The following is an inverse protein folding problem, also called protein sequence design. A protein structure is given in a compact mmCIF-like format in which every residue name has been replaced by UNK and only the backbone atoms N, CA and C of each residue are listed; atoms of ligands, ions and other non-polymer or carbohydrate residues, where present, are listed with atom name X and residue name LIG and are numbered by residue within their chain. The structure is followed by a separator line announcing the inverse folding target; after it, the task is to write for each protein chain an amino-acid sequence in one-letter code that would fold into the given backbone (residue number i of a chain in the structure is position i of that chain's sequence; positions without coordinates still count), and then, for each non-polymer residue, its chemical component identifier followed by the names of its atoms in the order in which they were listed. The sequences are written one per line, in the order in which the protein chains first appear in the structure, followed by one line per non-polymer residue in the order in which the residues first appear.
data_IF_049153959109
#
_entry.id   IF_049153959109
#
_cell.length_a   1.000
_cell.length_b   1.000
_cell.length_c   1.000
_cell.angle_alpha   90.00
_cell.angle_beta   90.00
_cell.angle_gamma   90.00
#
_symmetry.space_group_name_H-M   'P 1'
#
loop_
_entity.id
_entity.type
_entity.pdbx_description
1 polymer ?
#
# COMPACT_ATOMS: atom_id res chain seq x y z
N UNK A 1 19.21 -34.61 -40.83
CA UNK A 1 19.30 -33.93 -39.70
C UNK A 1 18.15 -33.04 -39.34
N UNK A 2 16.85 -33.19 -38.54
CA UNK A 2 16.47 -31.82 -38.05
C UNK A 2 16.24 -31.73 -36.59
N UNK A 3 16.90 -30.50 -36.35
CA UNK A 3 17.11 -30.70 -34.57
C UNK A 3 16.09 -30.02 -34.33
N UNK A 4 15.19 -30.42 -33.26
CA UNK A 4 14.08 -29.86 -32.36
C UNK A 4 14.50 -28.81 -31.71
N UNK A 5 14.42 -27.32 -31.95
CA UNK A 5 14.21 -26.54 -31.18
C UNK A 5 12.73 -26.64 -29.75
N UNK A 6 13.73 -27.02 -28.58
CA UNK A 6 12.83 -27.10 -27.53
C UNK A 6 12.21 -25.35 -27.39
N UNK A 7 11.57 -24.73 -27.04
CA UNK A 7 11.01 -23.36 -26.82
C UNK A 7 10.97 -23.86 -24.98
N UNK A 8 11.65 -23.29 -24.19
CA UNK A 8 11.37 -23.08 -22.91
C UNK A 8 9.84 -22.30 -22.97
N UNK A 9 9.06 -22.94 -22.50
CA UNK A 9 7.92 -22.53 -21.95
C UNK A 9 8.08 -21.32 -20.61
N UNK A 10 8.21 -20.20 -20.52
CA UNK A 10 8.15 -19.58 -19.17
C UNK A 10 7.28 -19.67 -17.96
N UNK A 11 7.52 -20.10 -17.02
CA UNK A 11 6.65 -20.38 -16.27
C UNK A 11 5.77 -19.13 -15.73
N UNK A 12 4.29 -19.40 -15.73
CA UNK A 12 3.60 -18.30 -14.75
C UNK A 12 3.99 -17.76 -13.84
N UNK A 13 4.77 -16.07 -13.69
CA UNK A 13 4.81 -15.35 -13.00
C UNK A 13 3.54 -15.21 -11.88
N UNK A 14 3.68 -15.88 -10.99
CA UNK A 14 2.50 -15.65 -9.64
C UNK A 14 2.72 -14.18 -9.44
N UNK A 15 1.77 -13.10 -9.70
CA UNK A 15 2.23 -11.83 -9.08
C UNK A 15 1.75 -11.80 -7.64
N UNK A 16 2.14 -11.38 -6.69
CA UNK A 16 2.06 -11.04 -5.27
C UNK A 16 0.71 -10.37 -5.23
N UNK A 17 -0.09 -10.96 -4.66
CA UNK A 17 -1.97 -10.15 -4.76
C UNK A 17 -1.46 -9.16 -4.12
N UNK A 18 -0.20 -8.73 -3.07
CA UNK A 18 0.51 -7.24 -2.27
C UNK A 18 1.44 -6.21 -3.23
N UNK A 19 1.06 -6.85 -4.86
CA UNK A 19 2.42 -6.16 -5.43
C UNK A 19 1.84 -4.24 -6.06
N UNK A 20 1.92 -3.55 -5.09
CA UNK A 20 1.22 -1.89 -5.15
C UNK A 20 1.66 -1.67 -6.68
N UNK A 21 2.70 -1.72 -7.25
CA UNK A 21 2.61 -1.30 -8.48
C UNK A 21 1.40 -2.14 -9.64
N UNK A 22 1.10 -3.03 -9.96
CA UNK A 22 0.32 -3.69 -10.03
C UNK A 22 -1.24 -3.28 -9.41
N UNK A 23 -1.43 -3.63 -8.39
CA UNK A 23 -2.38 -2.58 -7.69
C UNK A 23 -2.69 -1.43 -8.34
N UNK A 24 -1.95 -0.29 -8.34
CA UNK A 24 -2.26 1.06 -8.59
C UNK A 24 -2.74 0.92 -10.02
N UNK A 25 -2.54 -0.40 -10.69
CA UNK A 25 -2.75 -0.05 -12.20
C UNK A 25 -3.89 -0.91 -12.47
N UNK A 26 -4.75 -1.82 -11.59
CA UNK A 26 -5.80 -2.36 -11.54
C UNK A 26 -6.85 -1.13 -11.34
N UNK A 27 -6.23 -0.19 -10.22
CA UNK A 27 -6.98 0.60 -9.69
C UNK A 27 -7.58 1.84 -10.53
N UNK A 28 -6.33 2.20 -11.24
CA UNK A 28 -6.58 2.82 -12.49
C UNK A 28 -7.08 3.09 -13.65
N UNK A 29 -8.23 1.76 -13.46
CA UNK A 29 -9.03 1.43 -14.81
C UNK A 29 -10.44 2.33 -13.78
N UNK A 30 -10.47 2.29 -12.72
CA UNK A 30 -12.18 2.87 -12.11
C UNK A 30 -12.42 3.84 -13.49
N UNK A 31 -13.47 4.28 -13.09
CA UNK A 31 -13.66 5.39 -13.72
C UNK A 31 -15.22 6.07 -13.01
N UNK A 32 -15.84 7.35 -13.13
CA UNK A 32 -16.42 7.80 -11.94
C UNK A 32 -17.58 7.39 -11.81
N UNK A 33 -18.32 7.33 -10.65
CA UNK A 33 -19.39 6.59 -10.37
C UNK A 33 -19.12 4.84 -10.55
N UNK A 34 -18.00 4.82 -10.21
CA UNK A 34 -17.56 3.27 -9.70
C UNK A 34 -18.76 3.00 -8.66
N UNK A 35 -18.64 3.49 -7.46
CA UNK A 35 -18.81 3.48 -6.00
C UNK A 35 -20.60 3.67 -5.94
N UNK A 36 -21.68 2.86 -6.39
CA UNK A 36 -22.79 3.05 -7.11
C UNK A 36 -23.10 4.26 -7.33
N UNK A 37 -22.68 5.19 -8.53
CA UNK A 37 -22.72 5.84 -9.33
C UNK A 37 -22.13 7.16 -8.48
N UNK A 38 -21.04 7.05 -7.61
CA UNK A 38 -20.45 7.87 -6.62
C UNK A 38 -19.25 7.38 -6.99
N UNK A 39 -17.87 8.25 -6.48
CA UNK A 39 -16.40 7.59 -6.27
C UNK A 39 -16.09 8.67 -7.67
N UNK A 40 -14.77 9.23 -7.57
CA UNK A 40 -14.05 10.23 -8.35
C UNK A 40 -13.44 9.08 -8.65
N UNK A 41 -12.71 8.31 -10.42
CA UNK A 41 -11.74 8.12 -11.18
C UNK A 41 -10.23 8.41 -9.98
N UNK A 42 -9.52 7.75 -10.11
CA UNK A 42 -8.35 7.73 -9.63
C UNK A 42 -7.13 8.58 -11.18
N UNK A 43 -6.76 9.65 -10.43
CA UNK A 43 -5.66 10.64 -11.25
C UNK A 43 -4.56 9.60 -11.55
N UNK A 44 -4.46 9.32 -12.72
CA UNK A 44 -3.21 8.28 -13.48
C UNK A 44 -1.94 9.25 -12.96
N UNK A 45 -1.27 10.08 -13.35
CA UNK A 45 -0.46 10.71 -12.91
C UNK A 45 -0.23 10.89 -11.21
N UNK A 46 -1.12 11.00 -10.56
CA UNK A 46 -0.79 10.58 -9.30
C UNK A 46 -0.55 9.44 -8.66
N UNK A 47 -1.36 8.28 -9.70
CA UNK A 47 -1.03 6.81 -8.73
C UNK A 47 0.65 6.52 -9.54
N UNK A 48 1.06 7.00 -10.50
CA UNK A 48 2.25 6.50 -11.16
C UNK A 48 3.86 7.49 -9.86
N UNK A 49 3.27 8.19 -9.80
CA UNK A 49 3.74 9.17 -8.75
C UNK A 49 3.65 8.51 -7.69
N UNK A 50 2.62 8.06 -6.76
CA UNK A 50 2.48 6.97 -5.51
C UNK A 50 3.01 5.33 -5.50
N UNK A 51 3.07 5.13 -7.18
CA UNK A 51 3.86 3.87 -7.06
C UNK A 51 5.65 3.95 -7.34
N UNK A 52 6.12 4.88 -7.90
CA UNK A 52 7.53 5.28 -7.99
C UNK A 52 8.19 5.44 -6.40
N UNK A 53 7.23 6.39 -5.68
CA UNK A 53 7.59 7.29 -4.66
C UNK A 53 7.52 5.99 -3.40
N UNK A 54 6.89 4.93 -3.69
CA UNK A 54 6.18 3.63 -2.77
C UNK A 54 7.73 2.84 -2.45
N UNK A 55 7.83 2.57 -4.09
CA UNK A 55 9.23 1.69 -3.93
C UNK A 55 10.10 2.37 -4.10
N UNK A 56 10.71 3.67 -4.24
CA UNK A 56 11.84 4.11 -3.78
C UNK A 56 12.36 4.45 -1.98
N UNK A 57 10.72 4.44 -1.19
CA UNK A 57 11.34 4.96 0.37
C UNK A 57 10.54 3.89 1.06
N UNK A 58 9.64 2.60 0.61
CA UNK A 58 9.03 2.03 1.56
C UNK A 58 10.20 0.81 2.11
N UNK A 59 9.93 0.38 3.36
CA UNK A 59 10.87 -0.36 3.69
C UNK A 59 10.22 -2.08 3.28
N UNK A 60 10.95 -2.79 2.08
CA UNK A 60 10.64 -3.79 1.34
C UNK A 60 10.69 -5.37 2.02
N UNK A 61 11.23 -5.19 3.72
CA UNK A 61 11.07 -5.92 4.43
C UNK A 61 9.94 -5.61 5.44
N UNK A 62 8.69 -4.82 5.17
CA UNK A 62 7.91 -5.02 5.71
C UNK A 62 6.54 -5.03 5.51
N UNK A 63 5.60 -5.61 6.04
CA UNK A 63 4.51 -6.09 5.28
C UNK A 63 3.69 -5.17 4.27
N UNK A 64 3.03 -5.47 3.28
CA UNK A 64 2.71 -5.14 2.19
C UNK A 64 1.47 -4.57 2.38
N UNK A 65 0.82 -3.63 2.36
CA UNK A 65 -0.53 -3.07 2.61
C UNK A 65 -1.15 -3.40 1.47
N UNK A 66 -2.74 -3.62 2.02
CA UNK A 66 -3.95 -3.46 1.04
C UNK A 66 -4.13 -2.43 0.72
N UNK A 67 -4.32 -2.19 -0.89
CA UNK A 67 -4.76 -0.67 -0.89
C UNK A 67 -6.25 -0.86 -1.99
N UNK A 68 -6.78 0.70 -1.41
CA UNK A 68 -8.29 0.35 -2.01
C UNK A 68 -8.37 1.99 -2.27
N UNK A 69 -9.32 2.26 -2.92
CA UNK A 69 -9.46 3.92 -3.59
C UNK A 69 -10.59 4.11 -2.72
N UNK A 70 -10.35 5.36 -2.70
CA UNK A 70 -11.37 6.34 -1.84
C UNK A 70 -12.29 6.72 -2.44
N UNK A 71 -13.79 7.30 -2.04
CA UNK A 71 -14.63 7.78 -3.02
C UNK A 71 -14.60 9.08 -3.17
N UNK A 72 -13.22 10.42 -3.03
CA UNK A 72 -12.66 11.31 -3.19
C UNK A 72 -11.61 11.21 -4.04
N UNK A 73 -11.39 10.33 -4.75
CA UNK A 73 -10.24 10.22 -5.27
C UNK A 73 -8.77 9.48 -4.85
N UNK A 74 -8.93 9.22 -3.64
CA UNK A 74 -8.12 9.14 -3.20
C UNK A 74 -7.55 7.25 -2.68
N UNK A 75 -6.93 7.18 -1.88
CA UNK A 75 -6.33 5.69 -1.26
C UNK A 75 -6.40 5.67 -0.16
N UNK A 76 -6.54 4.57 0.23
CA UNK A 76 -6.75 3.58 1.59
C UNK A 76 -6.17 2.49 1.63
N UNK A 77 -4.63 2.61 2.30
CA UNK A 77 -3.69 1.53 2.74
C UNK A 77 -4.47 0.98 3.99
N UNK A 78 -4.21 -0.31 3.96
CA UNK A 78 -4.25 -1.26 5.28
C UNK A 78 -3.03 -2.09 5.38
N UNK A 79 -2.64 -2.49 6.90
CA UNK A 79 -1.58 -3.21 7.18
C UNK A 79 -2.17 -3.72 8.24
N UNK A 80 -2.11 -5.27 8.20
CA UNK A 80 -3.21 -6.17 9.09
C UNK A 80 -1.65 -6.99 9.48
N UNK A 81 -1.19 -6.52 11.20
CA UNK A 81 -0.43 -7.24 11.69
C UNK A 81 -0.77 -7.55 13.10
N UNK A 82 -0.78 -8.84 12.81
CA UNK A 82 -1.51 -9.86 14.07
C UNK A 82 -2.48 -9.28 14.22
N UNK A 83 -2.61 -9.20 15.87
CA UNK A 83 -3.78 -8.21 16.33
C UNK A 83 -4.00 -6.80 16.17
N UNK A 84 -2.92 -6.03 15.46
CA UNK A 84 -3.21 -4.47 14.79
C UNK A 84 -3.44 -4.60 13.98
N UNK A 85 -4.17 -3.49 13.56
CA UNK A 85 -5.16 -2.97 11.96
C UNK A 85 -4.66 -1.49 11.97
N UNK A 86 -3.40 -1.07 11.11
CA UNK A 86 -3.21 0.17 10.85
C UNK A 86 -3.72 0.15 9.46
N UNK A 87 -3.76 2.03 9.60
CA UNK A 87 -4.75 2.19 8.20
C UNK A 87 -4.08 3.69 7.76
N UNK A 88 -3.99 3.77 6.90
CA UNK A 88 -3.25 5.10 6.34
C UNK A 88 -4.36 5.92 4.68
N UNK A 89 -5.09 7.23 5.15
CA UNK A 89 -5.77 7.89 4.32
C UNK A 89 -4.96 8.32 3.72
N UNK A 90 -4.75 8.29 2.34
CA UNK A 90 -3.91 9.32 1.34
C UNK A 90 -4.84 9.93 0.24
N UNK A 91 -4.02 11.35 0.65
CA UNK A 91 -4.76 12.27 -0.31
C UNK A 91 -3.77 12.50 -1.65
N UNK A 92 -3.78 11.73 -2.89
CA UNK A 92 -2.92 11.88 -3.49
C UNK A 92 -2.57 12.84 -4.41
N UNK A 93 -3.39 14.05 -4.65
CA UNK A 93 -2.91 15.27 -5.13
C UNK A 93 -2.17 16.28 -3.87
N UNK A 94 -2.62 16.36 -2.86
CA UNK A 94 -1.71 16.59 -1.71
C UNK A 94 -0.29 16.12 -1.21
N UNK A 95 -0.09 14.66 -1.70
CA UNK A 95 0.72 13.52 -1.17
C UNK A 95 0.40 13.55 0.42
N UNK A 96 -0.27 13.59 0.93
CA UNK A 96 -0.57 13.45 2.27
C UNK A 96 -0.85 12.30 2.26
N UNK A 97 -0.44 11.52 3.55
CA UNK A 97 -0.80 10.79 3.96
C UNK A 97 -1.42 10.45 5.67
N UNK A 98 -2.54 10.33 6.20
CA UNK A 98 -2.91 10.42 7.32
C UNK A 98 -3.43 9.01 7.76
N UNK A 99 -2.04 8.48 8.92
CA UNK A 99 -2.15 7.18 9.50
C UNK A 99 -2.77 7.48 10.60
N UNK A 100 -3.06 6.10 11.01
CA UNK A 100 -4.28 5.51 11.99
C UNK A 100 -3.85 4.43 12.71
N UNK A 101 -3.88 3.77 13.69
CA UNK A 101 -3.37 2.66 14.63
C UNK A 101 -4.34 2.81 15.45
N UNK A 102 -5.01 2.42 15.87
CA UNK A 102 -5.68 1.78 17.35
C UNK A 102 -5.04 0.86 18.57
N UNK A 103 -4.46 1.05 19.64
CA UNK A 103 -4.53 -0.03 20.35
C UNK A 103 -5.18 -1.12 20.15
N UNK A 104 -5.71 -2.09 20.71
CA UNK A 104 -6.58 -3.25 20.27
C UNK A 104 -6.54 -3.34 21.76
N UNK A 105 -5.89 -3.13 23.15
CA UNK A 105 -6.01 -3.02 24.06
C UNK A 105 -6.51 -1.92 25.24
N UNK A 106 -6.29 -0.61 24.71
CA UNK A 106 -6.51 0.52 24.97
C UNK A 106 -8.00 1.73 24.27
N UNK A 107 -8.08 2.37 24.42
CA UNK A 107 -9.16 3.57 23.75
C UNK A 107 -7.95 4.53 22.91
N UNK A 108 -6.60 4.25 23.27
CA UNK A 108 -5.66 5.20 22.65
C UNK A 108 -5.61 4.66 21.25
N UNK A 109 -4.85 5.76 20.09
CA UNK A 109 -4.84 5.88 18.81
C UNK A 109 -3.71 6.26 18.54
N UNK A 110 -2.68 5.59 18.01
CA UNK A 110 -1.34 6.29 17.33
C UNK A 110 -1.71 6.78 16.02
N UNK A 111 -1.89 8.29 15.76
CA UNK A 111 -1.90 8.69 14.56
C UNK A 111 -0.53 9.70 13.74
N UNK A 112 -0.40 10.03 13.05
CA UNK A 112 0.33 11.06 12.54
C UNK A 112 -0.03 11.61 10.80
N UNK A 113 0.66 12.69 10.91
CA UNK A 113 0.69 13.23 9.16
C UNK A 113 1.55 13.51 8.75
N UNK A 114 1.80 12.46 7.35
CA UNK A 114 3.13 12.17 6.87
C UNK A 114 3.17 12.89 5.37
N UNK A 115 4.08 13.77 5.47
CA UNK A 115 4.48 14.17 4.23
C UNK A 115 5.18 13.08 3.18
N UNK A 116 4.20 12.86 2.10
CA UNK A 116 4.81 11.52 1.16
C UNK A 116 5.45 11.78 0.02
N UNK A 117 5.95 13.33 0.27
CA UNK A 117 7.16 14.00 -0.78
C UNK A 117 8.13 14.10 -0.27
N UNK A 118 8.31 13.61 1.05
CA UNK A 118 9.79 14.04 2.34
C UNK A 118 9.97 12.46 2.72
N UNK A 119 11.42 12.34 2.39
CA UNK A 119 11.63 10.85 2.83
C UNK A 119 11.58 10.96 4.59
N UNK A 120 11.18 12.10 5.82
CA UNK A 120 11.06 11.57 6.79
C UNK A 120 9.62 11.27 6.89
N UNK A 121 8.57 11.47 6.38
CA UNK A 121 7.14 11.10 6.40
C UNK A 121 7.06 9.09 6.12
N UNK A 122 7.89 8.66 4.93
CA UNK A 122 8.37 7.70 5.01
C UNK A 122 9.07 6.68 5.66
N UNK A 123 9.96 7.26 6.54
CA UNK A 123 10.82 6.95 7.48
C UNK A 123 10.04 6.68 8.80
N UNK A 124 8.83 7.93 9.33
CA UNK A 124 7.93 7.37 10.13
C UNK A 124 6.75 6.89 9.96
N UNK A 125 6.55 6.38 8.86
CA UNK A 125 5.71 5.12 8.48
C UNK A 125 6.63 3.95 8.64
N UNK A 126 7.75 3.86 8.06
CA UNK A 126 8.62 2.60 8.36
C UNK A 126 9.08 2.04 9.84
N UNK A 127 8.97 3.09 10.45
CA UNK A 127 9.27 3.11 11.82
C UNK A 127 8.34 2.79 12.47
N UNK A 128 6.81 3.40 12.37
CA UNK A 128 6.02 2.73 13.17
C UNK A 128 5.19 1.40 12.56
N UNK A 129 5.56 0.83 11.61
CA UNK A 129 5.54 -0.74 10.95
C UNK A 129 6.25 -1.37 11.50
N UNK A 130 7.79 -1.20 11.72
CA UNK A 130 8.67 -1.79 12.36
C UNK A 130 8.29 -1.94 13.72
N UNK A 131 7.89 -1.41 14.56
CA UNK A 131 7.64 -1.53 16.34
C UNK A 131 6.40 -2.56 16.22
N UNK A 132 5.37 -2.38 15.15
CA UNK A 132 3.87 -3.07 15.30
C UNK A 132 4.59 -4.84 15.20
N UNK A 133 5.52 -4.41 13.96
CA UNK A 133 5.95 -6.16 13.45
C UNK A 133 6.95 -6.64 14.55
N UNK A 134 7.48 -5.70 15.05
CA UNK A 134 8.58 -6.60 16.44
C UNK A 134 7.99 -6.83 17.68
N UNK A 135 6.65 -6.22 18.15
CA UNK A 135 5.66 -6.61 19.20
C UNK A 135 5.44 -8.09 19.22
N UNK A 136 5.06 -7.85 17.50
CA UNK A 136 4.25 -9.57 17.12
C UNK A 136 5.15 -10.47 17.13
N UNK A 137 6.62 -10.37 16.99
CA UNK A 137 7.34 -11.35 17.16
C UNK A 137 7.90 -11.77 18.40
N UNK A 138 7.68 -11.20 19.34
CA UNK A 138 8.02 -11.14 21.13
C UNK A 138 6.65 -11.58 21.72
N UNK A 139 5.72 -11.88 21.30
CA UNK A 139 4.97 -12.58 21.62
C UNK A 139 4.49 -13.98 20.98
N UNK A 140 5.42 -14.21 20.49
CA UNK A 140 5.41 -15.69 19.73
C UNK A 140 6.66 -16.57 20.27
N UNK A 141 7.09 -16.13 21.31
CA UNK A 141 8.29 -16.75 22.16
C UNK A 141 7.80 -17.44 23.72
#
# INVERSE_FOLDING_TARGET
MRGSIRRKKSKPVILDPLDVPTRLKELSKLQDGWLNGRGIALNRSHLLWFSDIFEENYDHSLPRPFLFPTAEGGLQAEWLIDVYSASMNIDLFKKIGVYTCPDPLSQDIDEAILDLNEIQGWKTLNQKLTVLTNKNNNESS
#
